data_IF_659648613714
#
_entry.id   IF_659648613714
#
_cell.length_a   1.000
_cell.length_b   1.000
_cell.length_c   1.000
_cell.angle_alpha   90.00
_cell.angle_beta   90.00
_cell.angle_gamma   90.00
#
_symmetry.space_group_name_H-M   'P 1'
#
loop_
_entity.id
_entity.type
_entity.pdbx_description
1 polymer ?
#
# COMPACT_ATOMS: atom_id res chain seq x y z
N UNK A 1 42.76 -12.23 20.94
CA UNK A 1 42.31 -11.96 19.53
C UNK A 1 41.24 -12.94 19.32
N UNK A 2 41.22 -13.95 19.66
CA UNK A 2 39.70 -15.42 19.65
C UNK A 2 38.61 -14.65 19.92
N UNK A 3 38.82 -14.18 21.33
CA UNK A 3 37.14 -13.70 21.89
C UNK A 3 36.28 -12.79 21.33
N UNK A 4 37.24 -11.91 20.41
CA UNK A 4 36.36 -10.70 19.47
C UNK A 4 35.73 -11.20 18.36
N UNK A 5 36.71 -11.72 17.66
CA UNK A 5 36.04 -12.66 16.16
C UNK A 5 34.93 -13.56 16.85
N UNK A 6 34.73 -14.39 17.52
CA UNK A 6 33.46 -15.38 18.44
C UNK A 6 32.17 -14.40 18.49
N UNK A 7 32.22 -13.12 19.30
CA UNK A 7 30.98 -11.96 19.50
C UNK A 7 30.98 -11.95 17.97
N UNK A 8 31.70 -11.31 17.17
CA UNK A 8 31.17 -10.57 15.68
C UNK A 8 30.72 -11.82 15.01
N UNK A 9 30.74 -12.65 15.02
CA UNK A 9 30.04 -13.86 14.50
C UNK A 9 28.76 -14.11 15.13
N UNK A 10 28.93 -13.47 16.34
CA UNK A 10 26.83 -13.82 16.96
C UNK A 10 26.16 -12.62 16.99
N UNK A 11 26.17 -11.65 15.56
CA UNK A 11 25.40 -10.79 15.69
C UNK A 11 24.57 -11.30 14.19
N UNK A 12 23.72 -10.91 14.35
CA UNK A 12 22.35 -11.36 13.35
C UNK A 12 22.73 -9.69 12.77
N UNK A 13 22.47 -9.91 11.15
CA UNK A 13 22.75 -8.85 10.06
C UNK A 13 21.37 -8.51 9.75
N UNK A 14 20.95 -7.43 9.63
CA UNK A 14 19.76 -6.68 8.76
C UNK A 14 19.57 -7.49 7.86
N UNK A 15 18.06 -8.15 7.44
CA UNK A 15 17.87 -9.10 6.59
C UNK A 15 18.66 -10.47 6.40
N UNK A 16 19.08 -10.92 7.24
CA UNK A 16 19.64 -11.57 7.75
C UNK A 16 18.24 -12.96 7.88
N UNK A 17 18.30 -14.26 7.42
CA UNK A 17 17.38 -15.18 7.89
C UNK A 17 17.34 -15.69 8.91
N UNK A 18 16.53 -15.58 10.25
CA UNK A 18 16.91 -16.43 11.17
C UNK A 18 16.47 -17.99 11.21
N UNK A 19 15.05 -18.30 10.72
CA UNK A 19 14.42 -19.48 10.78
C UNK A 19 13.54 -19.56 9.48
N UNK A 20 13.38 -20.51 8.92
CA UNK A 20 12.87 -21.43 7.86
C UNK A 20 11.40 -22.33 8.22
N UNK A 21 10.25 -21.87 7.54
CA UNK A 21 9.21 -22.61 7.78
C UNK A 21 9.18 -24.37 8.11
N UNK A 22 9.45 -25.17 8.92
CA UNK A 22 9.08 -26.01 9.59
C UNK A 22 10.76 -26.31 10.23
N UNK A 23 11.65 -25.66 10.34
CA UNK A 23 12.98 -25.27 11.13
C UNK A 23 12.45 -26.12 12.81
N UNK A 24 13.29 -27.04 13.48
CA UNK A 24 13.46 -27.05 14.65
C UNK A 24 14.24 -26.06 15.41
N UNK A 25 13.59 -25.34 16.02
CA UNK A 25 13.93 -24.37 16.77
C UNK A 25 15.17 -24.47 18.38
N UNK A 26 16.44 -24.83 17.90
CA UNK A 26 17.35 -24.20 18.60
C UNK A 26 17.68 -23.31 19.85
N UNK A 27 18.08 -24.10 20.96
CA UNK A 27 18.29 -22.67 22.09
C UNK A 27 18.87 -21.48 21.85
N UNK A 28 20.21 -21.55 20.43
CA UNK A 28 20.71 -20.51 19.89
C UNK A 28 19.39 -19.39 19.51
N UNK A 29 18.90 -20.24 18.63
CA UNK A 29 18.01 -19.49 17.59
C UNK A 29 16.36 -18.73 18.37
N UNK A 30 16.00 -19.70 19.33
CA UNK A 30 14.96 -19.07 20.48
C UNK A 30 15.63 -18.00 21.06
N UNK A 31 16.95 -17.86 21.56
CA UNK A 31 17.14 -16.68 22.26
C UNK A 31 17.50 -15.73 21.27
N UNK A 32 17.68 -15.79 20.09
CA UNK A 32 18.40 -14.72 19.38
C UNK A 32 16.80 -14.03 18.93
N UNK A 33 15.77 -15.08 18.62
CA UNK A 33 13.80 -14.37 18.05
C UNK A 33 13.63 -13.84 20.03
N UNK A 34 14.14 -14.33 21.26
CA UNK A 34 13.50 -13.91 22.34
C UNK A 34 14.17 -12.49 22.27
N UNK A 35 15.56 -12.39 21.84
CA UNK A 35 16.12 -10.53 22.06
C UNK A 35 15.72 -9.86 20.94
N UNK A 36 15.59 -9.90 19.52
CA UNK A 36 14.42 -9.29 19.18
C UNK A 36 12.93 -8.92 19.36
N UNK A 37 12.36 -10.14 19.64
CA UNK A 37 10.97 -9.72 20.24
C UNK A 37 11.19 -8.72 21.26
N UNK A 38 12.39 -8.69 22.26
CA UNK A 38 12.70 -7.52 23.16
C UNK A 38 13.05 -6.75 23.09
N UNK A 39 13.75 -6.55 21.93
CA UNK A 39 13.93 -5.11 21.11
C UNK A 39 12.96 -4.55 20.21
N UNK A 40 11.87 -5.50 19.95
CA UNK A 40 10.85 -4.68 18.87
C UNK A 40 10.27 -4.54 19.91
N UNK A 41 9.71 -5.12 21.27
CA UNK A 41 8.53 -4.69 22.41
C UNK A 41 9.24 -3.48 23.26
N UNK A 42 10.49 -3.28 23.18
CA UNK A 42 11.21 -1.87 23.62
C UNK A 42 10.87 -0.89 22.79
N UNK A 43 11.26 -0.68 21.53
CA UNK A 43 10.84 -0.01 20.46
C UNK A 43 8.96 0.10 20.38
N UNK A 44 8.24 -0.54 20.34
CA UNK A 44 6.75 -0.60 20.40
C UNK A 44 6.33 -0.29 21.89
N UNK A 45 7.64 -0.06 22.58
CA UNK A 45 7.34 -0.16 23.86
C UNK A 45 6.55 0.72 25.10
N UNK A 46 5.60 0.09 25.96
CA UNK A 46 4.69 0.69 26.82
C UNK A 46 3.71 2.08 26.08
N UNK A 47 2.74 1.27 27.01
CA UNK A 47 1.71 2.74 26.55
C UNK A 47 1.89 4.30 26.00
N UNK A 48 2.70 4.57 26.81
CA UNK A 48 3.11 6.07 26.31
C UNK A 48 3.31 6.21 25.27
N UNK A 49 4.63 4.93 24.48
CA UNK A 49 5.09 5.26 23.36
C UNK A 49 4.04 4.99 22.08
N UNK A 50 3.03 3.88 22.54
CA UNK A 50 1.81 3.69 21.41
C UNK A 50 0.80 4.70 21.02
N UNK A 51 0.79 5.31 22.21
CA UNK A 51 0.36 6.33 22.42
C UNK A 51 0.52 7.66 21.33
N UNK A 52 1.97 7.99 21.65
CA UNK A 52 2.43 8.76 20.67
C UNK A 52 2.69 8.66 19.50
N UNK A 53 3.14 7.31 18.87
CA UNK A 53 2.89 6.72 17.62
C UNK A 53 1.48 7.26 17.07
N UNK A 54 0.45 6.18 17.61
CA UNK A 54 -0.95 6.71 17.20
C UNK A 54 -1.23 8.58 17.19
N UNK A 55 -0.94 9.28 18.13
CA UNK A 55 -1.29 10.99 17.84
C UNK A 55 -0.42 11.24 16.58
N UNK A 56 1.01 10.67 16.00
CA UNK A 56 1.77 10.96 14.95
C UNK A 56 1.01 10.93 13.65
N UNK A 57 0.30 8.98 13.67
CA UNK A 57 -1.06 8.42 12.69
C UNK A 57 -1.90 9.49 12.50
N UNK A 58 -2.37 10.14 13.69
CA UNK A 58 -3.83 11.15 13.71
C UNK A 58 -3.58 12.62 13.15
N UNK A 59 -2.21 12.99 13.50
CA UNK A 59 -1.48 14.12 13.18
C UNK A 59 -1.71 14.40 11.84
N UNK A 60 -1.06 13.25 11.14
CA UNK A 60 -0.88 13.10 9.58
C UNK A 60 -1.98 12.57 8.74
N UNK A 61 -3.06 11.91 9.35
CA UNK A 61 -4.17 11.73 8.73
C UNK A 61 -5.11 12.84 8.65
N UNK A 62 -5.27 13.63 9.23
CA UNK A 62 -5.59 14.76 9.61
C UNK A 62 -5.21 15.85 8.80
N UNK A 63 -3.53 15.91 8.75
CA UNK A 63 -3.37 16.52 7.94
C UNK A 63 -3.35 16.55 6.17
N UNK A 64 -3.74 15.29 5.62
CA UNK A 64 -3.92 15.00 4.50
C UNK A 64 -5.48 14.75 4.28
N UNK A 65 -6.66 15.17 5.17
CA UNK A 65 -7.82 15.03 4.76
C UNK A 65 -7.97 16.63 5.19
N UNK A 66 -7.04 17.54 5.41
CA UNK A 66 -6.94 19.03 5.74
C UNK A 66 -6.46 19.51 4.06
N UNK A 67 -5.17 18.49 3.38
CA UNK A 67 -4.94 19.09 2.58
C UNK A 67 -6.05 18.56 1.30
N UNK A 68 -6.58 17.29 1.43
CA UNK A 68 -7.99 17.56 0.48
C UNK A 68 -9.11 18.53 0.45
N UNK A 69 -8.79 18.64 2.13
CA UNK A 69 -9.88 19.70 1.96
C UNK A 69 -9.95 21.17 1.51
N UNK A 70 -8.08 21.44 1.39
CA UNK A 70 -7.77 22.60 0.78
C UNK A 70 -8.34 22.62 -0.76
N UNK A 71 -8.18 21.50 -1.46
CA UNK A 71 -7.90 21.18 -2.57
C UNK A 71 -9.25 21.55 -3.15
N UNK A 72 -10.35 20.95 -2.12
CA UNK A 72 -11.75 21.22 -2.88
C UNK A 72 -11.95 22.92 -2.79
N UNK A 73 -11.76 23.17 -2.00
CA UNK A 73 -12.44 24.78 -1.52
C UNK A 73 -11.30 25.76 -2.51
N UNK A 74 -10.38 25.37 -2.67
CA UNK A 74 -9.18 26.14 -3.58
C UNK A 74 -9.83 25.81 -5.16
N UNK A 75 -9.96 24.62 -5.54
CA UNK A 75 -9.48 24.41 -7.26
C UNK A 75 -11.20 24.16 -7.81
N UNK A 76 -11.93 23.37 -6.77
CA UNK A 76 -13.19 22.52 -7.00
C UNK A 76 -14.20 23.31 -5.95
N UNK A 77 -14.88 24.62 -6.23
CA UNK A 77 -15.88 25.36 -6.00
C UNK A 77 -16.85 24.54 -5.92
N UNK A 78 -17.03 23.93 -7.10
CA UNK A 78 -18.79 23.09 -7.69
C UNK A 78 -19.11 21.79 -7.12
N UNK A 79 -17.75 21.70 -6.93
CA UNK A 79 -17.48 19.89 -5.93
C UNK A 79 -17.89 20.23 -4.21
N UNK A 80 -17.19 20.75 -3.88
CA UNK A 80 -17.43 21.31 -2.61
C UNK A 80 -18.90 22.01 -1.83
N UNK A 81 -19.31 23.03 -3.01
CA UNK A 81 -20.85 23.45 -2.70
C UNK A 81 -22.17 22.74 -2.54
N UNK A 82 -21.41 21.16 -3.42
CA UNK A 82 -22.36 20.06 -3.36
C UNK A 82 -22.49 19.11 -2.23
N UNK A 83 -22.58 18.84 -1.09
CA UNK A 83 -22.56 18.34 -0.11
C UNK A 83 -22.48 16.58 -0.47
N UNK A 84 -23.37 16.31 -1.66
CA UNK A 84 -23.34 14.76 -1.89
C UNK A 84 -22.03 14.49 -2.58
N UNK A 85 -21.37 15.13 -3.60
CA UNK A 85 -20.43 15.24 -3.97
C UNK A 85 -19.38 14.87 -3.10
N UNK A 86 -19.02 15.87 -1.46
CA UNK A 86 -17.95 16.29 -1.23
C UNK A 86 -18.65 14.79 -0.19
N UNK A 87 -19.62 14.13 0.18
CA UNK A 87 -20.13 13.37 0.74
C UNK A 87 -19.43 11.66 0.38
N UNK A 88 -19.56 11.80 -1.24
CA UNK A 88 -19.52 10.27 -2.43
C UNK A 88 -17.71 10.06 -2.01
N UNK A 89 -16.93 11.38 -1.77
CA UNK A 89 -15.44 11.40 -2.10
C UNK A 89 -14.88 10.91 -0.99
N UNK A 90 -15.40 11.33 0.51
CA UNK A 90 -15.08 11.26 1.65
C UNK A 90 -16.01 9.95 2.02
N UNK A 91 -16.56 9.21 1.43
CA UNK A 91 -16.89 7.64 1.20
C UNK A 91 -16.05 6.55 0.61
N UNK A 92 -15.69 6.94 -0.39
CA UNK A 92 -14.67 6.23 -1.24
C UNK A 92 -13.31 6.11 -0.30
N UNK A 93 -12.76 7.31 0.49
CA UNK A 93 -11.65 7.24 1.23
C UNK A 93 -11.60 6.17 2.07
N UNK A 94 -13.27 6.29 2.65
CA UNK A 94 -13.44 5.54 4.06
C UNK A 94 -13.29 3.92 3.71
N UNK A 95 -14.27 3.63 2.45
CA UNK A 95 -14.53 1.99 1.96
C UNK A 95 -13.18 1.91 1.79
N UNK A 96 -12.20 2.99 1.46
CA UNK A 96 -10.81 2.12 0.68
C UNK A 96 -9.75 1.52 2.34
N UNK A 97 -10.10 2.66 3.28
CA UNK A 97 -9.69 2.31 4.17
C UNK A 97 -10.06 1.33 5.12
N UNK A 98 -11.07 0.73 5.11
CA UNK A 98 -11.71 -0.90 6.03
C UNK A 98 -11.26 -1.49 4.74
N UNK A 99 -11.17 -1.62 3.44
CA UNK A 99 -10.93 -2.76 2.91
C UNK A 99 -9.23 -2.97 2.96
N UNK A 100 -8.64 -1.98 3.42
CA UNK A 100 -7.02 -2.47 3.60
C UNK A 100 -7.08 -2.58 4.81
N UNK A 101 -7.64 -1.86 5.50
CA UNK A 101 -7.55 -2.77 7.37
C UNK A 101 -8.58 -4.22 7.51
N UNK A 102 -8.90 -4.26 6.79
CA UNK A 102 -9.67 -5.68 6.58
C UNK A 102 -8.65 -7.03 5.70
N UNK A 103 -8.05 -6.48 4.92
CA UNK A 103 -6.63 -7.27 4.33
C UNK A 103 -6.10 -7.63 4.89
N UNK A 104 -5.32 -6.67 5.71
CA UNK A 104 -3.96 -6.54 6.26
C UNK A 104 -4.54 -7.48 7.64
N UNK A 105 -5.91 -6.87 8.29
CA UNK A 105 -5.93 -7.41 9.77
C UNK A 105 -6.14 -9.20 9.73
N UNK A 106 -7.15 -9.52 8.43
CA UNK A 106 -7.38 -11.17 8.09
C UNK A 106 -6.76 -12.09 7.61
N UNK A 107 -5.63 -10.84 6.91
CA UNK A 107 -4.81 -11.61 6.17
C UNK A 107 -5.63 -12.72 4.60
N UNK A 108 -7.07 -12.04 4.30
CA UNK A 108 -7.26 -12.77 3.12
C UNK A 108 -6.50 -12.52 2.20
N UNK A 109 -5.87 -11.41 1.58
CA UNK A 109 -5.00 -11.59 0.35
C UNK A 109 -4.18 -10.78 0.78
N UNK A 110 -3.35 -10.66 -0.35
CA UNK A 110 -2.27 -9.58 -0.33
C UNK A 110 -2.65 -8.65 -1.00
N UNK A 111 -2.18 -7.54 0.39
CA UNK A 111 -2.96 -6.30 0.00
C UNK A 111 -2.58 -5.48 -1.36
N UNK A 112 -1.73 -6.28 -1.99
CA UNK A 112 -0.87 -5.27 -3.55
C UNK A 112 -2.59 -6.06 -4.67
N UNK A 113 -2.83 -7.19 -4.16
CA UNK A 113 -4.15 -7.48 -4.52
C UNK A 113 -5.01 -6.59 -4.60
N UNK A 114 -5.70 -5.88 -4.32
CA UNK A 114 -6.56 -4.73 -3.88
C UNK A 114 -6.53 -3.76 -4.88
N UNK A 115 -7.70 -3.97 -5.87
CA UNK A 115 -7.26 -2.77 -6.91
C UNK A 115 -7.90 -1.78 -6.72
N UNK A 116 -6.78 -1.13 -6.10
CA UNK A 116 -7.37 0.50 -5.95
C UNK A 116 -7.71 1.39 -6.70
N UNK A 117 -6.98 1.06 -8.02
CA UNK A 117 -7.41 1.15 -9.43
C UNK A 117 -8.79 1.80 -9.83
N UNK A 118 -9.82 0.96 -9.04
CA UNK A 118 -11.26 0.83 -9.10
C UNK A 118 -11.46 2.56 -8.68
N UNK A 119 -11.06 2.79 -7.87
CA UNK A 119 -11.54 3.88 -7.37
C UNK A 119 -11.15 5.01 -7.90
N UNK A 120 -9.81 6.05 -9.11
CA UNK A 120 -10.19 6.60 -9.47
C UNK A 120 -10.81 6.48 -10.67
N UNK A 121 -11.24 5.02 -11.26
CA UNK A 121 -12.27 4.91 -12.52
C UNK A 121 -13.42 5.62 -12.07
N UNK A 122 -13.96 5.19 -10.34
CA UNK A 122 -15.16 5.39 -10.11
C UNK A 122 -15.65 7.00 -9.88
N UNK A 123 -13.97 7.52 -9.45
CA UNK A 123 -14.28 8.92 -8.80
C UNK A 123 -14.54 9.65 -10.61
N UNK A 124 -13.93 9.39 -11.71
CA UNK A 124 -13.56 9.27 -13.15
C UNK A 124 -14.96 9.67 -13.74
N UNK A 125 -15.89 8.67 -13.48
CA UNK A 125 -17.18 8.44 -14.13
C UNK A 125 -17.72 9.81 -13.62
N UNK A 126 -17.77 10.47 -12.15
CA UNK A 126 -18.54 11.48 -12.07
C UNK A 126 -17.83 12.71 -11.71
N UNK A 127 -16.08 12.65 -11.52
CA UNK A 127 -15.46 14.07 -11.08
C UNK A 127 -14.46 14.23 -12.58
N UNK A 128 -14.11 15.13 -12.54
CA UNK A 128 -12.75 15.26 -13.40
C UNK A 128 -11.43 14.78 -13.25
N UNK A 129 -10.61 14.08 -14.37
CA UNK A 129 -9.66 13.15 -14.01
C UNK A 129 -8.71 14.33 -13.05
N UNK A 130 -8.74 15.24 -13.05
CA UNK A 130 -7.21 15.88 -11.66
C UNK A 130 -7.82 15.62 -10.49
N UNK A 131 -9.57 15.65 -10.11
CA UNK A 131 -9.87 15.05 -8.80
C UNK A 131 -9.72 13.68 -8.29
N UNK A 132 -10.25 12.85 -9.41
CA UNK A 132 -9.89 11.47 -9.20
C UNK A 132 -8.27 10.74 -9.04
N UNK A 133 -7.48 11.24 -9.74
CA UNK A 133 -6.44 11.52 -9.33
C UNK A 133 -5.72 12.30 -7.92
N UNK A 134 -6.61 12.87 -7.58
CA UNK A 134 -6.21 13.65 -6.34
C UNK A 134 -6.77 12.87 -5.04
N UNK A 135 -7.82 12.55 -5.28
CA UNK A 135 -8.69 11.25 -4.18
C UNK A 135 -8.20 9.91 -4.39
N UNK A 136 -7.28 9.38 -5.41
CA UNK A 136 -6.27 8.33 -5.13
C UNK A 136 -5.46 8.54 -4.37
N UNK A 137 -4.29 9.62 -4.82
CA UNK A 137 -3.35 9.86 -3.96
C UNK A 137 -3.42 10.31 -2.57
N UNK A 138 -4.50 10.68 -2.42
CA UNK A 138 -4.87 10.69 -0.44
C UNK A 138 -5.10 9.50 -0.19
N UNK A 139 -6.17 8.56 -0.74
CA UNK A 139 -6.32 7.46 -0.24
C UNK A 139 -4.85 6.14 -0.20
N UNK A 140 -4.31 6.26 -1.44
CA UNK A 140 -3.11 5.55 -0.99
C UNK A 140 -1.58 5.93 0.07
N UNK A 141 -2.02 7.26 0.08
CA UNK A 141 -0.57 7.93 1.44
C UNK A 141 -2.03 7.37 2.49
N UNK A 142 -2.83 7.59 2.72
CA UNK A 142 -3.27 6.82 4.25
C UNK A 142 -3.26 5.81 4.43
N UNK A 143 -3.67 4.80 3.18
CA UNK A 143 -4.08 3.27 3.26
C UNK A 143 -2.46 2.56 3.45
N UNK A 144 -1.30 3.35 2.77
CA UNK A 144 -0.08 3.04 3.00
C UNK A 144 0.31 3.21 4.29
N UNK A 145 -0.03 3.77 5.71
CA UNK A 145 0.03 3.96 6.90
C UNK A 145 -0.13 2.79 7.51
N UNK A 146 -1.67 1.86 6.98
CA UNK A 146 -1.79 0.57 7.36
C UNK A 146 -1.43 -0.81 6.80
N UNK A 147 -0.35 -0.35 5.80
CA UNK A 147 0.49 -1.98 5.00
C UNK A 147 2.11 -2.27 5.74
N UNK A 148 2.06 -3.29 5.69
CA UNK A 148 3.76 -3.65 6.36
C UNK A 148 4.66 -2.57 5.22
N UNK A 149 4.58 -3.15 4.01
CA UNK A 149 5.76 -2.38 3.19
C UNK A 149 4.90 -1.21 2.49
N UNK A 150 5.06 0.28 2.72
CA UNK A 150 4.44 1.36 2.79
C UNK A 150 5.57 1.59 1.41
N UNK A 151 6.24 1.80 1.21
CA UNK A 151 7.07 2.04 -0.11
C UNK A 151 6.88 1.37 -0.91
N UNK A 152 6.76 -0.27 -1.30
CA UNK A 152 6.44 -0.75 -2.67
C UNK A 152 4.91 -0.37 -3.03
N UNK A 153 4.31 -0.25 -2.26
CA UNK A 153 2.35 0.08 -2.07
C UNK A 153 2.15 1.23 -2.64
N UNK A 154 3.03 2.29 -1.93
CA UNK A 154 3.09 3.76 -3.03
C UNK A 154 3.40 3.97 -4.17
N UNK A 155 4.38 3.04 -4.44
CA UNK A 155 5.16 3.48 -5.57
C UNK A 155 3.98 2.46 -6.96
N UNK A 156 3.83 1.33 -6.18
CA UNK A 156 2.74 0.64 -7.17
C UNK A 156 1.07 0.69 -7.24
N UNK A 157 0.88 1.62 -6.26
CA UNK A 157 -0.54 2.17 -6.54
C UNK A 157 -0.51 3.65 -7.27
N UNK A 158 0.11 4.61 -6.86
CA UNK A 158 0.42 5.86 -7.02
C UNK A 158 0.71 5.26 -8.67
N UNK A 159 1.60 4.59 -9.51
CA UNK A 159 1.72 4.30 -11.16
C UNK A 159 0.06 4.09 -11.59
N UNK A 160 -0.36 2.96 -11.06
CA UNK A 160 -1.30 2.31 -11.64
C UNK A 160 -3.00 3.63 -11.99
N UNK A 161 -2.73 4.46 -10.51
CA UNK A 161 -3.32 5.85 -10.15
C UNK A 161 -3.23 6.36 -11.47
N UNK A 162 -2.26 6.75 -11.44
CA UNK A 162 -1.54 7.62 -12.80
C UNK A 162 -1.75 7.29 -14.46
N UNK A 163 -1.38 5.92 -14.35
CA UNK A 163 -2.31 5.16 -15.90
C UNK A 163 -3.55 5.15 -15.88
N UNK A 164 -4.39 4.60 -15.15
CA UNK A 164 -6.15 4.69 -15.20
C UNK A 164 -6.41 5.95 -15.92
N UNK A 165 -5.90 6.96 -14.98
CA UNK A 165 -6.28 8.68 -15.14
C UNK A 165 -5.91 9.01 -16.72
N UNK A 166 -4.98 8.62 -17.08
CA UNK A 166 -4.48 8.89 -18.36
C UNK A 166 -5.04 7.80 -19.53
N UNK A 167 -5.32 6.13 -19.31
CA UNK A 167 -5.92 5.35 -20.14
C UNK A 167 -7.13 6.30 -20.02
N UNK A 168 -8.27 6.85 -19.18
CA UNK A 168 -9.86 7.09 -19.06
C UNK A 168 -9.95 8.27 -19.90
N UNK A 169 -9.33 8.73 -21.08
CA UNK A 169 -9.63 10.13 -21.58
C UNK A 169 -11.05 10.37 -21.60
N UNK A 170 -11.66 9.73 -22.59
CA UNK A 170 -12.79 9.86 -22.94
C UNK A 170 -13.96 8.29 -22.44
N UNK A 171 -14.83 8.40 -21.70
CA UNK A 171 -15.62 7.41 -21.01
C UNK A 171 -16.79 6.73 -21.78
N UNK A 172 -16.74 7.47 -23.41
CA UNK A 172 -18.47 7.05 -24.18
C UNK A 172 -17.82 5.64 -24.27
N UNK A 173 -17.02 4.65 -24.25
CA UNK A 173 -16.76 3.54 -25.46
C UNK A 173 -16.53 2.58 -24.31
N UNK A 174 -17.35 1.33 -24.04
CA UNK A 174 -17.05 0.03 -23.68
C UNK A 174 -15.35 -0.65 -23.51
N UNK A 175 -15.16 -0.50 -24.95
CA UNK A 175 -13.84 -1.61 -25.38
C UNK A 175 -12.49 -0.03 -24.76
N UNK A 176 -12.43 1.03 -24.26
CA UNK A 176 -11.77 2.04 -23.19
C UNK A 176 -11.88 1.21 -22.05
N UNK A 177 -12.87 0.65 -21.30
CA UNK A 177 -12.54 -0.09 -20.31
C UNK A 177 -11.84 -0.81 -20.34
N UNK A 178 -11.55 -1.95 -21.16
CA UNK A 178 -10.69 -2.79 -21.43
C UNK A 178 -9.52 -2.92 -21.96
N UNK A 179 -9.32 -1.99 -22.99
CA UNK A 179 -8.55 -1.27 -22.79
C UNK A 179 -7.49 -0.68 -21.28
N UNK A 180 -7.90 0.38 -20.42
CA UNK A 180 -7.84 0.51 -19.31
C UNK A 180 -7.48 -0.84 -18.24
N UNK A 181 -8.35 -1.68 -18.56
CA UNK A 181 -7.61 -3.20 -17.34
C UNK A 181 -6.49 -3.46 -17.87
N UNK A 182 -6.09 -4.08 -19.01
CA UNK A 182 -4.96 -4.09 -19.97
C UNK A 182 -3.43 -3.52 -19.28
N UNK A 183 -3.70 -1.73 -19.69
CA UNK A 183 -2.62 -1.07 -19.53
C UNK A 183 -2.38 -0.76 -17.68
N UNK A 184 -3.70 -1.14 -16.61
CA UNK A 184 -3.57 -0.97 -15.52
C UNK A 184 -2.58 -2.72 -15.27
N UNK A 185 -2.87 -3.51 -15.44
CA UNK A 185 -2.59 -5.27 -15.54
C UNK A 185 -0.59 -5.10 -16.03
N UNK A 186 -0.42 -4.68 -17.52
CA UNK A 186 0.61 -4.27 -17.78
C UNK A 186 1.31 -3.10 -17.35
N UNK A 187 1.18 -2.09 -15.89
CA UNK A 187 1.75 -1.43 -15.35
C UNK A 187 2.14 -1.96 -13.72
N UNK A 188 1.27 -2.80 -13.08
CA UNK A 188 1.73 -3.81 -12.04
C UNK A 188 2.25 -4.84 -12.36
N UNK A 189 2.88 -5.56 -13.76
CA UNK A 189 2.96 -6.34 -13.96
C UNK A 189 4.69 -5.82 -13.85
N UNK A 190 4.58 -4.92 -14.69
CA UNK A 190 6.41 -4.07 -14.72
C UNK A 190 6.76 -3.12 -13.77
N UNK A 191 5.74 -2.94 -12.78
CA UNK A 191 6.56 -2.25 -11.42
C UNK A 191 6.56 -3.60 -10.55
N UNK A 192 5.71 -4.27 -10.36
CA UNK A 192 6.11 -5.47 -9.74
C UNK A 192 7.38 -5.89 -9.70
N UNK A 193 7.73 -6.65 -10.95
CA UNK A 193 9.45 -6.95 -11.79
C UNK A 193 10.00 -6.11 -11.66
N UNK A 194 10.39 -4.54 -11.24
CA UNK A 194 11.13 -3.65 -11.47
C UNK A 194 11.81 -3.65 -9.62
N UNK A 195 10.59 -3.66 -8.97
CA UNK A 195 10.58 -3.92 -7.45
C UNK A 195 11.75 -5.26 -6.99
N UNK A 196 10.97 -6.06 -7.67
CA UNK A 196 11.52 -7.63 -7.45
C UNK A 196 13.08 -7.72 -7.87
N UNK A 197 13.35 -7.07 -8.42
CA UNK A 197 14.78 -7.18 -9.64
C UNK A 197 15.41 -6.12 -8.32
N UNK A 198 14.78 -5.33 -8.06
CA UNK A 198 15.70 -4.12 -7.11
C UNK A 198 15.90 -3.89 -5.84
N UNK A 199 15.11 -5.73 -5.14
CA UNK A 199 15.05 -5.71 -3.92
C UNK A 199 16.06 -7.33 -3.68
N UNK A 200 15.85 -7.99 -4.27
CA UNK A 200 16.50 -9.21 -4.61
C UNK A 200 17.63 -9.52 -5.40
N UNK A 201 17.79 -8.85 -6.49
CA UNK A 201 18.44 -9.59 -7.54
C UNK A 201 18.14 -10.75 -8.26
N UNK A 202 16.71 -11.17 -7.84
CA UNK A 202 16.44 -12.82 -8.22
C UNK A 202 15.65 -12.88 -8.63
N UNK A 203 15.06 -13.44 -9.97
CA UNK A 203 14.08 -14.00 -10.58
C UNK A 203 13.47 -14.80 -10.65
N UNK A 204 13.56 -15.96 -9.71
CA UNK A 204 12.90 -16.96 -9.19
C UNK A 204 12.25 -17.00 -8.17
N UNK A 205 11.82 -15.86 -7.68
CA UNK A 205 11.04 -15.49 -6.15
C UNK A 205 9.89 -14.59 -6.58
N UNK A 206 9.75 -14.09 -8.27
CA UNK A 206 8.82 -13.77 -8.64
C UNK A 206 7.46 -14.41 -8.48
N UNK A 207 6.43 -13.74 -7.82
CA UNK A 207 5.08 -14.52 -7.26
C UNK A 207 4.25 -14.16 -8.26
N UNK A 208 4.08 -15.28 -9.45
CA UNK A 208 3.35 -14.73 -10.75
C UNK A 208 2.27 -15.27 -10.16
N UNK A 209 1.59 -15.98 -9.32
CA UNK A 209 0.13 -15.61 -8.52
C UNK A 209 -0.54 -14.58 -8.30
N UNK A 210 0.18 -13.34 -7.72
CA UNK A 210 -0.20 -12.24 -7.52
C UNK A 210 -0.29 -11.38 -8.82
N UNK A 211 0.36 -11.80 -9.91
CA UNK A 211 0.32 -11.35 -10.95
C UNK A 211 -0.80 -11.64 -11.84
N UNK A 212 -1.19 -12.73 -11.94
CA UNK A 212 -2.09 -13.53 -12.52
C UNK A 212 -3.78 -13.13 -11.87
N UNK A 213 -3.95 -12.94 -10.81
CA UNK A 213 -5.26 -12.66 -9.79
C UNK A 213 -5.58 -11.05 -10.02
N UNK A 214 -4.24 -10.18 -10.60
CA UNK A 214 -5.16 -8.97 -11.13
C UNK A 214 -5.37 -8.84 -12.54
N UNK A 215 -5.48 -9.74 -13.41
CA UNK A 215 -5.68 -10.06 -14.60
C UNK A 215 -7.48 -10.37 -14.35
N UNK A 216 -7.70 -11.27 -13.55
CA UNK A 216 -8.94 -11.97 -13.37
C UNK A 216 -9.79 -10.71 -12.80
N UNK A 217 -10.01 -10.38 -12.12
CA UNK A 217 -10.45 -9.22 -11.73
C UNK A 217 -10.85 -7.89 -13.05
N UNK A 218 -10.37 -8.25 -13.99
CA UNK A 218 -10.19 -7.82 -14.97
C UNK A 218 -11.48 -8.00 -15.96
N UNK A 219 -11.78 -9.24 -15.88
CA UNK A 219 -12.56 -10.14 -17.22
C UNK A 219 -13.94 -10.75 -16.19
N UNK A 220 -14.51 -9.94 -14.97
CA UNK A 220 -15.73 -10.06 -14.77
C UNK A 220 -16.11 -8.48 -14.66
#
# INVERSE_FOLDING_TARGET
SSAASDVYKRQVQAGERIVDRGEIIDNHTYNVLRSLKAIHEAKTGGTQTQGIILAGQFVLVFGLMFCFWLYLWSFRLKIFHNRKNVLFLILCIFVSCILTELCVTYALFNVYILPFAIVPIVVRTFFDSRTALFTHLIIVLICSLMVPFPHEFLLLQTIAGMVVTFSLRNLSERSQLIRCAFFIFLSYAICYMSLTLFQEANLNKINWICLLYTSDAADE
#
